data_IF_300636109531
#
_entry.id   IF_300636109531
#
_cell.length_a   1.000
_cell.length_b   1.000
_cell.length_c   1.000
_cell.angle_alpha   90.00
_cell.angle_beta   90.00
_cell.angle_gamma   90.00
#
_symmetry.space_group_name_H-M   'P 1'
#
loop_
_entity.id
_entity.type
_entity.pdbx_description
1 polymer ?
#
# COMPACT_ATOMS: atom_id res chain seq x y z
N UNK A 1 -31.20 10.95 -3.64
CA UNK A 1 -30.84 9.88 -3.02
C UNK A 1 -28.90 10.50 -2.78
N UNK A 2 -28.32 9.89 -1.67
CA UNK A 2 -27.06 10.39 -1.11
C UNK A 2 -25.84 9.68 -2.00
N UNK A 3 -24.71 10.35 -2.32
CA UNK A 3 -23.85 10.04 -3.23
C UNK A 3 -22.72 9.63 -2.19
N UNK A 4 -21.80 8.84 -2.99
CA UNK A 4 -20.13 8.50 -3.05
C UNK A 4 -19.58 9.34 -3.15
N UNK A 5 -18.61 10.48 -2.74
CA UNK A 5 -17.47 10.45 -3.96
C UNK A 5 -16.12 10.42 -3.06
N UNK A 6 -15.09 10.09 -4.04
CA UNK A 6 -13.77 9.70 -4.09
C UNK A 6 -12.79 10.24 -4.38
N UNK A 7 -12.08 11.16 -3.24
CA UNK A 7 -10.77 11.80 -3.61
C UNK A 7 -9.39 11.31 -3.83
N UNK A 8 -8.99 11.14 -4.96
CA UNK A 8 -7.45 10.29 -4.90
C UNK A 8 -7.13 10.69 -6.35
N UNK A 9 -5.61 11.05 -5.87
CA UNK A 9 -5.27 11.59 -7.13
C UNK A 9 -5.01 10.95 -8.75
N UNK A 10 -4.87 9.41 -8.25
CA UNK A 10 -4.70 8.61 -9.50
C UNK A 10 -6.33 7.08 -9.17
N UNK A 11 -6.49 6.42 -10.56
CA UNK A 11 -7.98 6.35 -10.51
C UNK A 11 -7.55 5.60 -11.94
N UNK A 12 -8.72 4.73 -12.60
CA UNK A 12 -8.59 3.42 -13.59
C UNK A 12 -8.70 4.57 -14.55
N UNK A 13 -7.60 4.18 -15.50
CA UNK A 13 -6.26 2.77 -15.80
C UNK A 13 -5.38 2.84 -15.29
N UNK A 14 -4.94 3.98 -14.21
CA UNK A 14 -3.88 3.83 -13.96
C UNK A 14 -3.26 2.29 -12.44
N UNK A 15 -2.11 1.97 -13.00
CA UNK A 15 -1.45 0.84 -12.01
C UNK A 15 -1.11 0.74 -10.59
N UNK A 16 -1.21 2.15 -10.06
CA UNK A 16 -0.43 2.26 -9.01
C UNK A 16 -1.45 1.36 -7.83
N UNK A 17 -0.99 1.35 -6.61
CA UNK A 17 -1.62 0.42 -5.62
C UNK A 17 -3.10 1.05 -5.22
N UNK A 18 -2.80 2.08 -5.33
CA UNK A 18 -3.65 3.03 -4.30
C UNK A 18 -4.82 3.67 -5.28
N UNK A 19 -3.95 3.44 -6.58
CA UNK A 19 -5.93 3.33 -7.87
C UNK A 19 -6.47 2.12 -8.06
N UNK A 20 -5.52 0.74 -7.90
CA UNK A 20 -5.89 -0.09 -7.91
C UNK A 20 -7.22 -1.02 -6.75
N UNK A 21 -6.82 -0.38 -5.46
CA UNK A 21 -7.73 -0.86 -4.76
C UNK A 21 -8.95 0.09 -4.59
N UNK A 22 -8.73 1.37 -4.87
CA UNK A 22 -9.78 2.29 -5.06
C UNK A 22 -10.84 1.99 -6.44
N UNK A 23 -10.55 1.91 -7.63
CA UNK A 23 -11.04 1.27 -8.55
C UNK A 23 -12.08 -0.26 -8.31
N UNK A 24 -11.44 -0.98 -7.58
CA UNK A 24 -11.75 -2.42 -7.33
C UNK A 24 -12.93 -1.77 -5.87
N UNK A 25 -13.21 -0.96 -4.89
CA UNK A 25 -13.83 -0.49 -4.33
C UNK A 25 -14.73 0.40 -4.78
N UNK A 26 -14.74 1.41 -5.85
CA UNK A 26 -15.55 1.80 -6.27
C UNK A 26 -16.50 0.87 -7.50
N UNK A 27 -15.90 0.11 -8.00
CA UNK A 27 -16.38 -1.00 -9.33
C UNK A 27 -17.43 -1.31 -8.69
N UNK A 28 -17.57 -2.32 -7.12
CA UNK A 28 -17.81 -2.81 -6.33
C UNK A 28 -18.89 -1.91 -5.90
N UNK A 29 -18.92 -0.55 -5.38
CA UNK A 29 -19.81 0.14 -4.94
C UNK A 29 -21.33 0.38 -5.60
N UNK A 30 -20.36 0.73 -7.40
CA UNK A 30 -21.35 0.78 -8.34
C UNK A 30 -21.97 -0.42 -8.86
N UNK A 31 -21.31 -1.55 -8.80
CA UNK A 31 -22.33 -2.58 -8.89
C UNK A 31 -23.22 -3.34 -8.24
N UNK A 32 -23.29 -2.52 -6.98
CA UNK A 32 -24.07 -2.98 -5.89
C UNK A 32 -25.06 -1.68 -6.11
N UNK A 33 -25.27 -0.58 -6.85
CA UNK A 33 -26.40 0.11 -7.10
C UNK A 33 -26.48 1.49 -6.50
N UNK A 34 -25.20 1.74 -5.83
CA UNK A 34 -24.73 2.88 -4.92
C UNK A 34 -24.55 4.29 -5.95
N UNK A 35 -24.60 5.52 -6.03
CA UNK A 35 -24.40 6.75 -7.07
C UNK A 35 -22.79 6.94 -6.33
N UNK A 36 -21.78 6.38 -7.21
CA UNK A 36 -20.43 6.88 -7.43
C UNK A 36 -19.59 7.55 -8.04
N UNK A 37 -19.27 8.58 -7.51
CA UNK A 37 -18.43 9.67 -8.43
C UNK A 37 -16.78 9.35 -7.66
N UNK A 38 -15.89 9.94 -8.70
CA UNK A 38 -14.26 9.97 -8.10
C UNK A 38 -13.78 11.08 -9.21
N UNK A 39 -13.46 12.09 -7.97
CA UNK A 39 -12.14 13.07 -8.22
C UNK A 39 -10.94 12.57 -8.61
N UNK A 40 -10.39 13.02 -9.61
CA UNK A 40 -9.09 12.26 -9.75
C UNK A 40 -7.97 13.06 -10.92
N UNK A 41 -6.52 12.88 -11.47
CA UNK A 41 -6.08 13.41 -12.02
C UNK A 41 -6.27 12.98 -13.32
N UNK A 42 -5.84 13.59 -14.16
CA UNK A 42 -6.17 13.36 -15.93
C UNK A 42 -4.44 12.45 -16.01
N UNK A 43 -3.55 12.22 -15.35
CA UNK A 43 -2.14 11.76 -15.47
C UNK A 43 -2.57 10.41 -14.96
N UNK A 44 -1.42 9.82 -15.42
CA UNK A 44 -1.49 8.44 -15.09
C UNK A 44 -0.10 8.55 -13.91
N UNK A 45 0.24 7.64 -13.16
CA UNK A 45 1.41 7.12 -11.96
C UNK A 45 2.66 7.20 -12.96
N UNK A 46 3.07 6.47 -13.98
CA UNK A 46 3.89 6.05 -14.36
C UNK A 46 4.07 6.78 -15.98
N UNK A 47 2.85 7.45 -16.41
CA UNK A 47 3.01 8.75 -17.64
C UNK A 47 2.22 9.90 -16.91
N UNK A 48 3.11 11.11 -16.70
CA UNK A 48 2.66 12.10 -16.35
C UNK A 48 1.90 13.08 -16.95
N UNK A 49 2.65 12.68 -18.21
CA UNK A 49 2.41 13.13 -19.66
C UNK A 49 0.87 13.26 -20.05
N UNK A 50 0.24 11.84 -19.66
CA UNK A 50 -0.76 11.57 -20.08
C UNK A 50 -2.20 12.39 -19.69
N UNK A 51 -3.32 12.30 -20.90
CA UNK A 51 -4.41 13.36 -20.82
C UNK A 51 -5.36 12.41 -21.28
N UNK A 52 -6.28 11.81 -19.87
CA UNK A 52 -7.21 11.55 -19.83
C UNK A 52 -8.49 11.85 -20.37
N UNK A 53 -9.63 11.47 -20.42
CA UNK A 53 -10.74 12.49 -20.96
C UNK A 53 -11.19 12.96 -19.41
N UNK A 54 -11.70 14.57 -19.42
CA UNK A 54 -12.09 14.83 -18.31
C UNK A 54 -12.94 14.49 -17.42
N UNK A 55 -14.50 14.13 -18.28
CA UNK A 55 -15.08 13.03 -17.57
C UNK A 55 -15.48 11.98 -18.14
N UNK A 56 -15.66 10.59 -17.61
CA UNK A 56 -15.93 9.48 -18.16
C UNK A 56 -17.02 8.70 -17.18
N UNK A 57 -17.26 7.47 -17.66
CA UNK A 57 -18.14 7.03 -17.23
C UNK A 57 -17.58 5.19 -17.32
N UNK A 58 -16.86 4.74 -16.27
CA UNK A 58 -16.10 3.54 -16.45
C UNK A 58 -17.11 2.52 -15.19
N UNK A 59 -17.48 1.38 -15.82
CA UNK A 59 -18.42 0.41 -15.25
C UNK A 59 -19.18 0.89 -13.89
N UNK A 60 -20.17 1.99 -14.70
CA UNK A 60 -21.14 3.13 -14.10
C UNK A 60 -20.55 3.97 -12.79
N UNK A 61 -19.40 4.28 -12.83
CA UNK A 61 -18.49 5.10 -11.52
C UNK A 61 -18.11 6.47 -12.65
N UNK A 62 -18.74 7.60 -12.56
CA UNK A 62 -18.91 8.86 -12.36
C UNK A 62 -17.31 9.31 -12.39
N UNK A 63 -16.51 9.28 -13.33
CA UNK A 63 -15.53 9.92 -13.32
C UNK A 63 -14.89 11.84 -13.56
N UNK A 64 -14.54 12.27 -12.71
CA UNK A 64 -14.15 13.95 -12.78
C UNK A 64 -12.79 13.68 -12.69
N UNK A 65 -12.14 13.93 -13.63
CA UNK A 65 -10.39 14.00 -14.14
C UNK A 65 -10.02 15.33 -14.35
N UNK A 66 -9.70 16.26 -13.17
CA UNK A 66 -8.99 17.27 -12.73
C UNK A 66 -8.02 17.81 -13.89
N UNK A 67 -7.32 19.06 -14.31
CA UNK A 67 -5.80 19.46 -14.43
C UNK A 67 -4.61 20.05 -13.58
N UNK A 68 -3.76 19.16 -13.58
CA UNK A 68 -2.70 19.35 -12.86
C UNK A 68 -1.90 19.99 -13.76
N UNK A 69 -0.63 20.24 -12.84
CA UNK A 69 0.79 20.63 -13.78
C UNK A 69 1.30 19.65 -13.28
N UNK A 70 2.46 19.48 -14.40
CA UNK A 70 3.27 18.36 -14.67
C UNK A 70 5.00 18.62 -14.48
N UNK A 71 5.38 19.00 -13.50
CA UNK A 71 6.93 19.15 -13.03
C UNK A 71 7.37 17.98 -12.98
N UNK A 72 6.93 17.47 -12.39
CA UNK A 72 7.18 15.78 -11.54
C UNK A 72 7.66 15.04 -10.37
N UNK A 73 8.09 14.68 -10.76
CA UNK A 73 8.30 13.83 -8.76
C UNK A 73 10.19 13.99 -8.97
N UNK A 74 10.52 14.10 -9.47
CA UNK A 74 12.55 14.06 -9.43
C UNK A 74 12.91 15.59 -8.73
N UNK A 75 12.12 16.80 -8.10
CA UNK A 75 12.21 17.39 -7.43
C UNK A 75 10.95 18.24 -6.54
N UNK A 76 11.64 18.35 -5.06
CA UNK A 76 10.52 18.82 -4.29
C UNK A 76 9.99 19.54 -4.42
N UNK A 77 10.75 21.17 -4.92
CA UNK A 77 9.56 21.89 -5.44
C UNK A 77 8.36 21.87 -6.21
N UNK A 78 8.54 21.16 -7.39
CA UNK A 78 7.96 20.83 -8.67
C UNK A 78 6.90 19.65 -7.85
N UNK A 79 7.18 18.88 -7.38
CA UNK A 79 5.96 18.09 -6.64
C UNK A 79 4.78 18.48 -5.88
N UNK A 80 5.68 19.80 -5.01
CA UNK A 80 4.68 20.93 -4.28
C UNK A 80 3.78 21.80 -4.99
N UNK A 81 4.09 22.06 -6.13
CA UNK A 81 3.28 22.39 -7.32
C UNK A 81 2.12 22.02 -7.86
N UNK A 82 2.83 20.81 -8.35
CA UNK A 82 1.56 20.04 -8.62
C UNK A 82 0.92 19.54 -7.67
N UNK A 83 0.99 19.22 -6.05
CA UNK A 83 0.21 19.11 -5.66
C UNK A 83 -1.14 20.11 -4.98
N UNK A 84 -0.02 21.29 -4.78
CA UNK A 84 -0.90 22.49 -4.71
C UNK A 84 -1.95 23.05 -5.84
N UNK A 85 -1.26 22.19 -7.45
CA UNK A 85 -2.24 22.82 -8.65
C UNK A 85 -3.54 21.64 -8.49
N UNK A 86 -3.51 20.17 -8.41
CA UNK A 86 -4.50 19.48 -7.61
C UNK A 86 -5.29 19.64 -6.85
N UNK A 87 -4.59 20.03 -5.72
CA UNK A 87 -6.18 20.58 -4.77
C UNK A 87 -6.59 21.80 -4.88
N UNK A 88 -6.48 22.98 -5.67
CA UNK A 88 -7.22 23.83 -6.25
C UNK A 88 -8.47 23.08 -7.33
N UNK A 89 -7.63 22.54 -8.03
CA UNK A 89 -8.90 22.22 -9.30
C UNK A 89 -9.40 21.13 -8.70
N UNK A 90 -9.03 19.97 -7.42
CA UNK A 90 -10.07 18.93 -6.87
C UNK A 90 -10.71 19.50 -6.09
N UNK A 91 -10.33 20.82 -5.21
CA UNK A 91 -11.63 21.53 -4.47
C UNK A 91 -12.66 22.20 -5.25
N UNK A 92 -12.37 22.91 -6.43
CA UNK A 92 -13.11 23.58 -7.23
C UNK A 92 -14.50 22.61 -8.08
N UNK A 93 -13.79 21.18 -8.73
CA UNK A 93 -14.14 20.26 -8.68
C UNK A 93 -15.31 19.67 -7.65
N UNK A 94 -15.24 19.04 -6.56
CA UNK A 94 -15.57 18.66 -5.31
C UNK A 94 -16.81 19.92 -5.13
N UNK A 95 -16.24 21.20 -4.86
CA UNK A 95 -17.19 22.30 -4.57
C UNK A 95 -18.60 22.43 -5.50
N UNK A 96 -18.40 22.10 -6.69
CA UNK A 96 -19.26 22.29 -7.34
C UNK A 96 -20.35 20.75 -7.58
N UNK A 97 -19.98 19.80 -7.27
CA UNK A 97 -20.40 18.34 -6.91
C UNK A 97 -21.32 17.99 -5.64
N UNK A 98 -20.56 18.32 -4.79
CA UNK A 98 -21.01 18.02 -3.44
C UNK A 98 -22.60 18.72 -3.24
N UNK A 99 -23.18 17.92 -2.84
CA UNK A 99 -24.61 17.90 -2.19
C UNK A 99 -24.44 17.54 -0.43
N UNK A 100 -25.72 18.30 0.25
CA UNK A 100 -26.35 18.01 1.08
C UNK A 100 -26.53 16.26 1.55
N UNK A 101 -25.55 15.72 2.11
CA UNK A 101 -25.78 14.14 2.93
C UNK A 101 -25.19 13.31 2.01
N UNK A 102 -24.47 14.10 1.34
CA UNK A 102 -23.22 12.91 0.43
C UNK A 102 -22.12 13.08 1.10
N UNK A 103 -21.65 11.56 0.91
CA UNK A 103 -20.37 11.23 1.71
C UNK A 103 -19.17 10.90 0.67
N UNK A 104 -18.34 12.35 1.49
CA UNK A 104 -17.10 12.26 0.92
C UNK A 104 -15.57 11.40 1.38
N UNK A 105 -14.96 10.72 0.74
CA UNK A 105 -14.20 9.57 0.91
C UNK A 105 -12.94 10.51 0.48
N UNK A 106 -11.65 10.54 1.11
CA UNK A 106 -10.49 11.27 1.27
C UNK A 106 -9.56 10.08 1.32
N UNK A 107 -8.75 9.78 0.27
CA UNK A 107 -7.71 8.70 0.26
C UNK A 107 -6.40 9.75 0.52
N UNK A 108 -5.47 9.14 1.39
CA UNK A 108 -4.07 9.77 1.23
C UNK A 108 -3.07 10.71 -0.07
N UNK A 109 -3.27 10.14 -1.08
CA UNK A 109 -2.95 10.57 -2.45
C UNK A 109 -3.81 11.45 -2.93
N UNK A 110 -3.75 12.60 -2.53
CA UNK A 110 -2.00 13.22 -2.45
C UNK A 110 -2.51 13.46 -0.95
N UNK A 111 -1.37 13.31 -0.10
CA UNK A 111 -1.18 13.61 1.28
C UNK A 111 -1.77 14.79 1.62
N UNK A 112 -2.79 14.51 2.85
CA UNK A 112 -3.66 15.84 2.79
C UNK A 112 -4.39 16.48 2.67
N UNK A 113 -5.21 15.49 1.71
CA UNK A 113 -6.18 15.75 0.80
C UNK A 113 -7.72 15.84 2.12
N UNK A 114 -7.35 15.20 2.89
CA UNK A 114 -8.86 15.35 3.94
C UNK A 114 -8.69 16.29 4.69
N UNK A 115 -8.22 17.49 4.57
CA UNK A 115 -7.79 18.98 5.35
C UNK A 115 -8.67 19.65 4.52
N UNK A 116 -8.75 19.47 3.01
CA UNK A 116 -9.64 20.26 2.55
C UNK A 116 -10.95 19.57 2.52
N UNK A 117 -10.65 18.35 2.01
CA UNK A 117 -12.42 17.77 2.21
C UNK A 117 -13.20 17.70 3.80
N UNK A 118 -12.61 18.02 4.70
CA UNK A 118 -13.42 18.28 6.25
C UNK A 118 -13.75 19.68 5.61
N UNK A 119 -13.34 21.07 5.38
CA UNK A 119 -14.12 21.80 5.41
C UNK A 119 -15.25 22.48 4.41
N UNK A 120 -14.73 21.29 3.32
CA UNK A 120 -16.08 21.16 1.89
C UNK A 120 -17.37 20.61 2.69
N UNK A 121 -17.02 19.29 3.41
CA UNK A 121 -18.62 18.50 4.16
C UNK A 121 -18.63 19.58 5.17
N UNK A 122 -18.53 20.37 5.83
CA UNK A 122 -18.74 21.49 6.77
C UNK A 122 -19.37 22.50 6.12
N UNK A 123 -19.07 23.26 5.23
CA UNK A 123 -20.11 23.69 4.03
C UNK A 123 -21.26 23.74 3.45
N UNK A 124 -21.26 22.45 3.35
CA UNK A 124 -22.96 21.43 2.59
C UNK A 124 -23.23 20.50 3.40
N UNK A 125 -23.16 20.44 4.47
CA UNK A 125 -23.97 19.30 6.21
C UNK A 125 -23.73 17.68 5.06
N UNK A 126 -22.77 17.29 4.62
CA UNK A 126 -21.96 16.51 4.23
C UNK A 126 -21.30 15.58 5.26
N UNK A 127 -20.62 14.19 4.78
CA UNK A 127 -19.92 13.61 5.76
C UNK A 127 -18.57 13.23 5.13
N UNK A 128 -17.51 13.06 5.97
CA UNK A 128 -16.47 12.85 5.56
C UNK A 128 -15.91 11.36 6.50
N UNK A 129 -14.85 10.47 5.22
CA UNK A 129 -15.03 9.86 5.46
C UNK A 129 -13.22 9.91 5.08
N UNK A 130 -12.52 9.53 6.30
CA UNK A 130 -10.69 9.04 6.01
C UNK A 130 -10.34 8.10 5.36
N UNK A 131 -10.19 7.65 4.46
CA UNK A 131 -8.91 6.56 4.34
C UNK A 131 -7.39 6.46 3.86
N UNK A 132 -7.15 6.00 5.12
CA UNK A 132 -5.61 6.51 5.63
C UNK A 132 -4.77 5.05 5.03
N UNK A 133 -3.97 5.22 4.25
CA UNK A 133 -2.97 4.53 3.60
C UNK A 133 -1.57 4.44 4.53
N UNK A 134 -1.72 6.54 4.70
CA UNK A 134 -0.28 6.57 5.05
C UNK A 134 -0.36 7.94 6.02
N UNK A 135 0.38 8.10 7.18
CA UNK A 135 -0.20 8.85 7.73
C UNK A 135 0.93 10.11 7.68
N UNK A 136 0.62 11.47 7.35
CA UNK A 136 1.24 12.46 6.85
C UNK A 136 0.90 13.54 8.12
N UNK A 137 1.84 14.29 8.12
CA UNK A 137 3.47 14.71 7.74
C UNK A 137 4.16 13.82 8.20
N UNK A 138 4.00 12.84 9.68
CA UNK A 138 4.82 12.31 10.59
C UNK A 138 5.49 11.46 8.98
N UNK A 139 5.44 10.49 8.72
CA UNK A 139 5.82 9.94 7.47
C UNK A 139 6.42 10.61 6.15
N UNK A 140 6.45 11.73 5.71
CA UNK A 140 7.62 12.50 5.36
C UNK A 140 8.59 12.89 6.34
N UNK A 141 8.40 13.01 7.37
CA UNK A 141 9.59 13.75 8.18
C UNK A 141 9.98 12.18 8.74
N UNK A 142 9.42 11.14 8.88
CA UNK A 142 10.75 9.64 8.98
C UNK A 142 11.39 9.35 8.05
N UNK A 143 10.76 10.07 6.53
CA UNK A 143 11.67 9.56 5.19
C UNK A 143 12.47 10.67 4.69
N UNK A 144 12.49 11.68 5.86
CA UNK A 144 14.12 12.65 5.52
C UNK A 144 13.38 13.76 4.78
N UNK A 145 12.05 14.11 4.72
CA UNK A 145 11.12 15.26 3.72
C UNK A 145 12.22 16.37 4.81
N UNK A 146 12.56 17.53 3.85
CA UNK A 146 12.95 18.67 4.66
C UNK A 146 11.90 19.70 5.00
N UNK A 147 11.97 20.04 6.24
CA UNK A 147 10.91 21.02 7.04
C UNK A 147 9.69 20.62 7.75
N UNK A 148 9.21 18.96 7.27
CA UNK A 148 8.67 18.16 7.86
C UNK A 148 8.82 18.13 9.47
N UNK A 149 10.07 18.06 9.63
CA UNK A 149 10.34 18.17 11.34
C UNK A 149 10.56 19.60 11.54
N UNK A 150 9.48 20.49 12.62
CA UNK A 150 9.82 21.45 12.81
C UNK A 150 7.98 22.10 12.97
N UNK A 151 7.88 23.64 12.89
CA UNK A 151 6.46 24.12 13.27
C UNK A 151 5.84 23.86 11.78
N UNK A 152 6.13 23.78 10.48
CA UNK A 152 5.54 23.21 9.36
C UNK A 152 4.76 21.99 9.72
N UNK A 153 5.41 20.95 9.69
CA UNK A 153 5.20 19.83 9.77
C UNK A 153 4.14 20.05 11.31
N UNK A 154 4.31 20.50 12.63
CA UNK A 154 3.36 20.38 13.62
C UNK A 154 2.09 21.33 13.15
N UNK A 155 2.32 21.88 12.51
CA UNK A 155 1.32 23.07 11.57
C UNK A 155 -0.31 21.98 10.97
N UNK A 156 0.51 21.16 9.89
CA UNK A 156 0.23 19.58 9.29
C UNK A 156 -0.57 19.28 10.02
N UNK A 157 -0.26 18.75 10.76
CA UNK A 157 -0.16 17.73 11.97
C UNK A 157 -1.25 17.80 12.39
N UNK A 158 -1.80 19.41 12.81
CA UNK A 158 -2.69 19.95 14.01
C UNK A 158 -3.74 19.94 12.84
N UNK A 159 -3.87 20.45 11.45
CA UNK A 159 -5.02 20.38 10.31
C UNK A 159 -5.41 18.84 10.42
N UNK A 160 -4.70 18.07 10.41
CA UNK A 160 -4.88 16.63 10.03
C UNK A 160 -5.63 16.33 10.96
N UNK A 161 -5.42 16.36 12.31
CA UNK A 161 -5.86 15.57 13.34
C UNK A 161 -7.47 16.35 13.85
N UNK A 162 -7.19 17.75 13.67
CA UNK A 162 -8.27 18.28 13.29
C UNK A 162 -9.82 17.38 12.19
N UNK A 163 -9.41 17.00 10.75
CA UNK A 163 -10.00 16.17 10.08
C UNK A 163 -10.28 14.72 10.99
N UNK A 164 -9.42 14.20 11.06
CA UNK A 164 -9.43 13.09 12.09
C UNK A 164 -10.74 13.08 12.98
N UNK A 165 -10.37 13.93 13.82
CA UNK A 165 -11.48 14.40 14.79
C UNK A 165 -12.77 14.58 14.22
N UNK A 166 -13.14 14.93 13.20
CA UNK A 166 -14.42 15.66 12.61
C UNK A 166 -15.40 14.83 11.46
N UNK A 167 -13.97 13.68 11.49
CA UNK A 167 -14.85 13.02 10.73
C UNK A 167 -15.75 11.63 10.68
N UNK A 168 -17.45 11.13 10.18
CA UNK A 168 -17.72 9.90 10.30
C UNK A 168 -17.26 8.79 10.84
N UNK A 169 -16.06 8.69 10.18
CA UNK A 169 -14.97 7.73 9.54
C UNK A 169 -13.86 7.87 9.66
N UNK A 170 -13.12 7.03 10.07
CA UNK A 170 -11.52 6.91 9.76
C UNK A 170 -11.03 5.03 9.38
N UNK A 171 -11.11 4.92 8.15
CA UNK A 171 -10.42 3.81 7.56
C UNK A 171 -8.64 4.15 7.91
N UNK A 172 -8.38 2.59 8.57
CA UNK A 172 -7.08 2.86 8.31
C UNK A 172 -6.46 1.11 8.31
N UNK A 173 -4.94 0.91 7.99
CA UNK A 173 -5.00 -0.23 7.15
C UNK A 173 -4.19 -1.44 8.25
N UNK A 174 -4.32 -1.02 9.27
CA UNK A 174 -3.74 -1.71 10.18
C UNK A 174 -3.81 -1.37 12.19
N UNK A 175 -3.78 -2.21 12.70
CA UNK A 175 -4.07 -2.27 14.10
C UNK A 175 -3.09 -1.09 14.81
N UNK A 176 -1.59 -1.26 14.25
CA UNK A 176 -0.89 -0.28 14.57
C UNK A 176 -1.64 1.30 14.31
N UNK A 177 -1.76 1.31 12.91
CA UNK A 177 -2.48 2.44 12.46
C UNK A 177 -3.96 3.23 13.73
N UNK A 178 -4.48 2.32 14.10
CA UNK A 178 -5.60 2.07 14.52
C UNK A 178 -5.03 3.12 16.23
N UNK A 179 -4.15 2.35 16.44
CA UNK A 179 -3.98 2.73 17.99
C UNK A 179 -2.93 4.39 17.96
N UNK A 180 -2.66 4.27 17.17
CA UNK A 180 -1.83 5.71 16.30
C UNK A 180 -3.12 6.84 15.94
N UNK A 181 -3.61 6.70 15.20
CA UNK A 181 -5.21 7.46 15.07
C UNK A 181 -5.99 8.12 16.44
N UNK A 182 -5.94 6.88 17.09
CA UNK A 182 -6.54 6.89 18.17
C UNK A 182 -5.94 8.06 19.34
N UNK A 183 -4.33 7.86 19.50
CA UNK A 183 -3.51 8.64 20.30
C UNK A 183 -3.72 10.09 19.52
N UNK A 184 -3.56 10.34 18.83
CA UNK A 184 -4.18 11.94 17.92
C UNK A 184 -5.54 12.36 18.00
N UNK A 185 -6.30 11.85 18.94
CA UNK A 185 -7.65 12.17 19.52
C UNK A 185 -8.73 11.95 18.40
N UNK A 186 -9.12 10.71 17.42
CA UNK A 186 -9.78 10.31 16.95
C UNK A 186 -11.03 9.56 17.87
N UNK A 187 -11.92 9.32 17.91
CA UNK A 187 -13.14 8.86 18.40
C UNK A 187 -12.81 7.57 18.36
N UNK A 188 -13.09 6.59 19.42
CA UNK A 188 -12.64 4.64 18.96
C UNK A 188 -13.86 4.28 17.97
N UNK A 189 -14.71 4.51 18.13
CA UNK A 189 -16.38 4.50 17.84
C UNK A 189 -16.38 4.83 16.17
N UNK A 190 -15.07 5.59 15.91
CA UNK A 190 -14.57 6.08 14.34
C UNK A 190 -13.93 5.60 13.22
N UNK A 191 -13.18 4.87 14.42
CA UNK A 191 -11.81 4.12 13.72
C UNK A 191 -12.34 2.72 13.20
N UNK A 192 -12.21 2.51 12.46
CA UNK A 192 -11.99 0.99 11.55
C UNK A 192 -10.67 0.56 10.58
N UNK A 193 -10.42 -0.56 11.18
CA UNK A 193 -9.62 -1.47 10.27
C UNK A 193 -10.13 -1.79 9.06
N UNK A 194 -9.65 -1.66 7.81
CA UNK A 194 -9.71 -2.62 6.87
C UNK A 194 -8.32 -2.22 6.15
N UNK A 195 -8.15 -3.60 6.56
CA UNK A 195 -6.47 -3.81 5.35
C UNK A 195 -6.81 -3.67 3.99
N UNK A 196 -5.61 -3.68 3.33
CA UNK A 196 -5.16 -3.66 2.08
C UNK A 196 -5.84 -4.79 1.57
N UNK A 197 -6.00 -4.99 0.43
CA UNK A 197 -5.98 -6.61 -0.34
C UNK A 197 -5.32 -6.53 -1.87
N UNK A 198 -5.63 -8.12 -2.40
CA UNK A 198 -5.10 -8.15 -3.74
C UNK A 198 -6.36 -8.70 -4.45
N UNK A 199 -6.31 -8.93 -5.64
CA UNK A 199 -7.11 -9.85 -6.06
C UNK A 199 -6.85 -11.51 -5.80
N UNK A 200 -7.19 -12.03 -4.92
CA UNK A 200 -6.73 -13.57 -4.33
C UNK A 200 -7.25 -14.44 -5.15
N UNK A 201 -8.02 -14.02 -6.18
CA UNK A 201 -8.67 -15.16 -7.12
C UNK A 201 -8.19 -15.30 -8.21
N UNK A 202 -7.46 -14.18 -9.19
CA UNK A 202 -6.35 -13.87 -9.92
C UNK A 202 -5.23 -14.50 -9.22
N UNK A 203 -4.65 -13.28 -8.40
CA UNK A 203 -3.25 -14.29 -7.86
C UNK A 203 -3.06 -15.22 -6.30
N UNK A 204 -2.86 -16.23 -6.97
CA UNK A 204 -3.00 -17.97 -6.45
C UNK A 204 -1.60 -18.59 -6.82
N UNK A 205 -1.23 -19.34 -5.88
CA UNK A 205 -0.05 -20.12 -6.02
C UNK A 205 -0.21 -20.86 -7.01
N UNK A 206 1.60 -20.93 -7.62
CA UNK A 206 2.06 -21.52 -9.16
C UNK A 206 2.78 -22.56 -8.23
N UNK A 207 2.97 -23.32 -9.24
CA UNK A 207 3.89 -24.60 -8.88
C UNK A 207 5.45 -24.28 -9.70
N UNK A 208 6.58 -24.29 -9.41
CA UNK A 208 7.56 -23.48 -9.91
C UNK A 208 8.32 -24.05 -11.47
N UNK A 209 7.52 -25.28 -12.02
CA UNK A 209 7.94 -26.08 -12.61
C UNK A 209 6.63 -25.31 -13.43
N UNK A 210 5.33 -25.20 -13.78
CA UNK A 210 4.46 -24.69 -14.20
C UNK A 210 4.82 -23.07 -14.57
N UNK A 211 5.88 -22.60 -13.43
CA UNK A 211 6.08 -20.95 -14.26
C UNK A 211 6.36 -20.32 -14.95
N UNK A 212 6.37 -20.00 -16.44
CA UNK A 212 6.86 -19.76 -17.35
C UNK A 212 7.79 -18.70 -17.07
N UNK A 213 8.09 -17.79 -15.96
CA UNK A 213 8.81 -16.69 -15.83
C UNK A 213 10.61 -17.40 -14.83
N UNK A 214 9.84 -18.58 -14.16
CA UNK A 214 11.30 -18.82 -14.22
C UNK A 214 11.93 -19.98 -15.01
N UNK A 215 11.38 -20.37 -15.62
CA UNK A 215 12.14 -20.76 -17.00
C UNK A 215 13.22 -19.61 -17.47
N UNK A 216 12.17 -18.81 -18.27
CA UNK A 216 12.63 -17.36 -18.86
C UNK A 216 13.65 -16.65 -17.67
N UNK A 217 13.66 -16.89 -16.97
CA UNK A 217 14.77 -16.10 -16.20
C UNK A 217 15.74 -16.87 -15.61
N UNK A 218 15.65 -18.51 -15.88
CA UNK A 218 16.94 -19.44 -15.44
C UNK A 218 17.20 -19.71 -14.41
N UNK A 219 15.88 -19.45 -13.63
CA UNK A 219 15.80 -19.35 -12.14
C UNK A 219 14.97 -20.99 -11.26
N UNK A 220 15.61 -22.22 -12.66
CA UNK A 220 15.04 -23.42 -11.95
C UNK A 220 15.57 -24.26 -10.44
N UNK A 221 17.27 -23.96 -10.75
CA UNK A 221 18.07 -24.60 -9.76
C UNK A 221 18.13 -23.62 -8.20
N UNK A 222 17.57 -22.18 -8.72
CA UNK A 222 17.76 -20.93 -7.44
C UNK A 222 16.89 -21.34 -6.34
N UNK A 223 17.01 -21.24 -5.37
CA UNK A 223 16.27 -20.69 -4.16
C UNK A 223 16.34 -19.17 -4.12
N UNK A 224 15.51 -18.18 -4.35
CA UNK A 224 14.78 -17.20 -4.62
C UNK A 224 14.13 -16.20 -3.86
N UNK A 225 15.16 -15.68 -3.22
CA UNK A 225 14.75 -14.23 -2.27
C UNK A 225 14.17 -12.85 -2.89
N UNK A 226 12.77 -13.26 -3.49
CA UNK A 226 11.84 -12.20 -3.45
C UNK A 226 11.11 -10.98 -3.08
N UNK A 227 11.69 -9.79 -3.63
CA UNK A 227 11.50 -8.44 -3.25
C UNK A 227 10.42 -7.85 -4.63
N UNK A 228 9.20 -7.96 -4.56
CA UNK A 228 8.52 -7.01 -5.54
C UNK A 228 7.60 -6.39 -4.84
N UNK A 229 7.47 -5.42 -6.51
CA UNK A 229 6.78 -3.75 -5.78
C UNK A 229 8.02 -2.66 -5.95
N UNK A 230 7.44 -1.35 -5.58
CA UNK A 230 8.17 0.00 -5.33
C UNK A 230 9.26 -0.01 -3.67
N UNK A 231 10.81 0.71 -4.58
CA UNK A 231 11.40 0.07 -3.44
C UNK A 231 11.99 1.61 -2.86
N UNK A 232 10.91 2.65 -2.01
CA UNK A 232 10.92 3.35 -1.39
C UNK A 232 11.58 3.76 -0.12
N UNK A 233 11.35 5.20 0.36
CA UNK A 233 12.69 5.43 1.20
C UNK A 233 12.05 4.75 2.41
N UNK A 234 11.09 4.28 3.19
CA UNK A 234 10.09 3.45 4.11
C UNK A 234 11.11 2.30 4.13
N UNK A 235 11.71 1.62 3.64
CA UNK A 235 12.35 0.51 3.42
C UNK A 235 13.46 0.40 3.87
N UNK A 236 14.17 -0.99 4.55
CA UNK A 236 15.45 -0.84 4.96
C UNK A 236 16.09 -2.12 4.19
N UNK A 237 17.24 -1.82 3.56
CA UNK A 237 18.31 -2.98 2.82
C UNK A 237 19.30 -3.61 3.09
N UNK A 238 19.99 -2.28 4.16
CA UNK A 238 21.22 -2.37 5.11
C UNK A 238 21.16 -4.10 5.46
N UNK A 239 20.06 -4.55 6.21
CA UNK A 239 20.13 -6.18 6.80
C UNK A 239 20.24 -7.17 5.22
N UNK A 240 19.78 -7.03 4.42
CA UNK A 240 19.82 -7.87 2.89
C UNK A 240 21.11 -7.66 2.39
N UNK A 241 21.60 -6.52 2.50
CA UNK A 241 23.68 -6.30 1.87
C UNK A 241 24.29 -6.87 3.18
N UNK A 242 23.92 -6.90 3.88
CA UNK A 242 24.91 -7.45 5.20
C UNK A 242 24.72 -9.04 4.98
N UNK A 243 23.61 -9.75 4.80
CA UNK A 243 23.05 -10.96 4.91
C UNK A 243 23.73 -11.75 3.12
N UNK A 244 23.77 -11.11 2.22
CA UNK A 244 24.16 -11.12 1.09
C UNK A 244 26.12 -11.90 0.80
N UNK A 245 26.14 -10.32 1.51
CA UNK A 245 28.10 -10.41 2.25
C UNK A 245 28.33 -12.10 2.70
N UNK A 246 27.65 -12.80 3.26
CA UNK A 246 27.60 -14.03 4.47
C UNK A 246 27.28 -15.44 2.84
N UNK A 247 26.53 -14.78 2.44
CA UNK A 247 25.48 -15.48 0.88
C UNK A 247 26.47 -15.73 0.16
N UNK A 248 27.96 -14.88 -0.18
CA UNK A 248 28.09 -15.08 -1.59
C UNK A 248 28.84 -15.97 -2.13
N UNK A 249 29.20 -16.99 -1.75
CA UNK A 249 29.54 -18.24 -1.89
C UNK A 249 28.75 -19.38 -2.03
N UNK A 250 27.63 -18.70 -2.13
CA UNK A 250 26.61 -19.82 -1.78
C UNK A 250 26.04 -19.43 -3.52
N UNK A 251 25.87 -20.10 -4.70
CA UNK A 251 25.50 -19.77 -5.30
C UNK A 251 23.70 -20.23 -6.05
N UNK A 252 23.09 -21.30 -4.81
CA UNK A 252 21.88 -21.39 -5.11
C UNK A 252 21.17 -20.08 -4.77
N UNK A 253 21.62 -19.53 -3.68
CA UNK A 253 20.57 -18.11 -3.07
C UNK A 253 20.61 -17.00 -4.28
N UNK A 254 20.02 -16.91 -4.42
CA UNK A 254 19.37 -15.62 -5.54
C UNK A 254 18.45 -14.26 -4.76
N UNK A 255 18.86 -13.17 -4.62
CA UNK A 255 18.09 -11.82 -4.29
C UNK A 255 17.48 -11.20 -5.40
N UNK A 256 16.11 -11.79 -5.55
CA UNK A 256 15.40 -11.06 -6.83
C UNK A 256 14.60 -9.71 -6.40
N UNK A 257 14.94 -8.64 -7.19
CA UNK A 257 14.02 -7.23 -6.71
C UNK A 257 12.97 -7.12 -8.16
N UNK A 258 11.97 -7.18 -8.24
CA UNK A 258 11.15 -6.90 -9.44
C UNK A 258 10.33 -5.93 -8.96
N UNK A 259 10.52 -4.52 -9.46
CA UNK A 259 10.01 -3.24 -9.50
C UNK A 259 10.95 -1.99 -9.55
N UNK A 260 10.13 -1.06 -9.01
CA UNK A 260 11.43 0.26 -9.14
C UNK A 260 11.31 0.73 -7.95
N UNK A 261 12.20 1.97 -8.20
CA UNK A 261 11.57 3.06 -6.48
C UNK A 261 13.02 4.01 -6.51
N UNK A 262 12.87 4.99 -5.25
CA UNK A 262 13.60 6.00 -4.81
C UNK A 262 14.95 5.15 -4.32
N UNK A 263 15.05 3.83 -3.99
CA UNK A 263 16.37 2.95 -3.60
C UNK A 263 16.59 1.94 -4.56
N UNK A 264 16.08 1.64 -5.58
CA UNK A 264 16.17 0.81 -6.26
C UNK A 264 17.79 0.81 -7.13
N UNK A 265 18.02 2.22 -7.58
CA UNK A 265 19.03 2.18 -7.80
C UNK A 265 20.23 2.43 -7.12
N UNK A 266 19.90 3.04 -6.29
CA UNK A 266 20.97 2.84 -4.96
C UNK A 266 21.58 1.59 -4.66
N UNK A 267 20.63 0.81 -4.27
CA UNK A 267 20.79 -0.73 -3.72
C UNK A 267 21.61 -1.72 -5.32
N UNK A 268 20.85 -0.77 -6.26
CA UNK A 268 22.22 -1.83 -7.06
C UNK A 268 23.58 -1.59 -7.55
N UNK A 269 23.47 -0.30 -7.38
CA UNK A 269 25.10 0.26 -7.25
C UNK A 269 25.46 -0.39 -5.78
N UNK A 270 25.07 -0.10 -4.84
CA UNK A 270 26.07 -1.02 -3.89
C UNK A 270 26.06 -2.38 -4.10
N UNK A 271 25.06 -3.03 -4.68
CA UNK A 271 25.62 -4.71 -5.23
C UNK A 271 26.82 -4.52 -5.56
N UNK A 272 26.41 -3.54 -6.97
CA UNK A 272 27.61 -3.71 -7.92
C UNK A 272 29.22 -2.85 -7.26
N UNK A 273 29.27 -2.50 -6.21
CA UNK A 273 30.54 -1.64 -5.47
C UNK A 273 30.88 -3.11 -4.52
N UNK A 274 29.88 -4.06 -3.92
CA UNK A 274 30.79 -4.59 -3.28
C UNK A 274 31.04 -5.88 -3.98
N UNK A 275 30.25 -6.05 -5.51
CA UNK A 275 30.97 -7.46 -6.61
C UNK A 275 29.60 -8.43 -5.92
N UNK A 276 28.43 -8.33 -5.40
CA UNK A 276 27.69 -9.26 -5.05
C UNK A 276 26.58 -9.73 -6.64
N UNK A 277 27.04 -9.23 -7.73
CA UNK A 277 26.15 -9.24 -8.77
C UNK A 277 25.88 -11.20 -9.31
N UNK A 278 26.49 -11.76 -8.91
CA UNK A 278 26.13 -13.16 -9.06
C UNK A 278 25.09 -13.83 -8.49
N UNK A 279 24.57 -13.26 -7.22
CA UNK A 279 23.89 -13.57 -6.23
C UNK A 279 22.43 -12.37 -6.15
N UNK A 280 22.59 -11.42 -6.62
CA UNK A 280 21.59 -10.16 -7.32
C UNK A 280 21.18 -10.27 -8.74
N UNK A 281 19.70 -9.73 -8.72
CA UNK A 281 18.88 -10.21 -10.46
C UNK A 281 18.05 -8.59 -10.01
N UNK A 282 17.84 -7.55 -10.81
CA UNK A 282 16.61 -6.46 -10.73
C UNK A 282 16.47 -6.66 -12.16
N UNK A 283 14.80 -6.70 -12.15
CA UNK A 283 14.00 -6.85 -13.30
C UNK A 283 12.96 -5.53 -12.85
N UNK A 284 12.78 -4.86 -13.92
CA UNK A 284 11.99 -3.59 -14.34
C UNK A 284 10.15 -4.31 -13.35
N UNK A 285 9.56 -2.94 -13.60
CA UNK A 285 8.20 -3.52 -13.11
C UNK A 285 7.44 -4.83 -14.32
N UNK A 286 6.70 -5.82 -13.98
CA UNK A 286 6.45 -6.62 -14.85
C UNK A 286 4.95 -6.00 -15.45
N UNK A 287 4.18 -6.14 -16.02
CA UNK A 287 2.74 -6.17 -16.79
C UNK A 287 1.91 -6.76 -16.02
N UNK A 288 0.79 -6.31 -15.83
CA UNK A 288 -0.10 -7.00 -14.72
C UNK A 288 -0.73 -8.50 -14.51
N UNK A 289 -1.03 -8.78 -16.45
CA UNK A 289 -1.14 -9.92 -16.83
C UNK A 289 -0.20 -11.11 -16.17
N UNK A 290 1.10 -10.82 -15.90
CA UNK A 290 2.35 -11.42 -15.48
C UNK A 290 2.52 -11.08 -14.04
N UNK A 291 1.60 -10.60 -13.32
CA UNK A 291 2.07 -10.23 -12.12
C UNK A 291 1.45 -11.98 -10.95
N UNK A 292 0.96 -12.72 -11.62
CA UNK A 292 0.51 -13.78 -10.87
C UNK A 292 1.54 -14.37 -11.19
N UNK A 293 2.49 -14.56 -12.29
CA UNK A 293 4.03 -15.49 -12.65
C UNK A 293 5.14 -14.97 -11.64
N UNK A 294 5.57 -13.55 -11.63
CA UNK A 294 6.26 -12.81 -10.88
C UNK A 294 6.69 -12.63 -9.55
N UNK A 295 5.33 -12.41 -8.78
CA UNK A 295 5.33 -12.41 -7.71
C UNK A 295 5.29 -14.63 -7.27
N UNK A 296 4.91 -15.21 -7.74
CA UNK A 296 5.23 -16.79 -7.74
C UNK A 296 6.97 -17.20 -8.07
N UNK A 297 7.54 -16.05 -8.95
CA UNK A 297 9.15 -16.88 -8.88
C UNK A 297 9.91 -16.93 -7.76
N UNK A 298 9.63 -16.25 -6.48
CA UNK A 298 10.33 -16.29 -5.50
C UNK A 298 10.16 -17.59 -4.54
N UNK A 299 10.92 -18.42 -3.83
CA UNK A 299 10.62 -19.37 -2.85
C UNK A 299 10.38 -18.66 -1.46
N UNK A 300 10.80 -17.52 -1.21
CA UNK A 300 9.96 -16.48 0.06
C UNK A 300 10.22 -14.95 -0.36
N UNK A 301 9.55 -14.47 -0.08
CA UNK A 301 9.26 -12.98 0.09
C UNK A 301 9.77 -12.07 0.93
N UNK A 302 11.01 -10.76 1.09
CA UNK A 302 11.08 -10.00 1.72
C UNK A 302 9.83 -9.02 1.71
N UNK A 303 9.70 -8.51 3.49
CA UNK A 303 8.62 -7.43 3.44
C UNK A 303 9.62 -6.64 4.20
N UNK A 304 10.44 -5.38 4.19
CA UNK A 304 11.07 -4.25 4.87
C UNK A 304 9.94 -3.30 5.25
N UNK A 305 10.00 -2.77 6.25
CA UNK A 305 9.91 -1.27 6.98
C UNK A 305 10.71 -0.77 7.91
N UNK A 306 10.74 -0.03 8.10
CA UNK A 306 11.93 0.73 8.76
C UNK A 306 11.17 0.88 10.24
N UNK A 307 11.93 0.98 11.46
CA UNK A 307 10.71 0.76 13.16
C UNK A 307 10.48 1.99 13.17
N UNK A 308 10.93 3.06 12.94
CA UNK A 308 10.58 4.30 13.07
C UNK A 308 8.98 4.76 12.14
N UNK A 309 8.93 3.86 11.30
CA UNK A 309 7.69 4.58 10.11
C UNK A 309 6.41 3.29 10.98
N UNK A 310 6.70 2.27 11.64
CA UNK A 310 5.63 1.74 12.08
C UNK A 310 4.66 2.25 13.06
N UNK A 311 3.06 1.75 12.22
CA UNK A 311 1.82 2.42 12.59
C UNK A 311 1.89 3.92 11.58
N UNK A 312 2.92 4.54 10.43
CA UNK A 312 2.31 5.05 9.69
C UNK A 312 1.74 4.75 7.86
N UNK A 313 2.44 3.14 8.24
CA UNK A 313 1.90 2.62 7.15
C UNK A 313 1.95 1.40 7.02
N UNK A 314 1.47 0.43 6.32
CA UNK A 314 1.72 -0.91 6.28
C UNK A 314 2.13 -1.74 5.00
N UNK A 315 3.21 -2.09 4.87
CA UNK A 315 4.15 -2.75 3.52
C UNK A 315 2.60 -3.75 2.81
N UNK A 316 2.02 -3.02 2.11
CA UNK A 316 1.00 -3.30 0.84
C UNK A 316 1.40 -5.16 0.08
N UNK A 317 2.86 -4.97 -0.20
CA UNK A 317 3.65 -6.15 -0.50
C UNK A 317 3.50 -7.71 -0.02
N UNK A 318 2.62 -7.49 1.41
CA UNK A 318 2.38 -8.65 2.54
C UNK A 318 1.30 -9.44 2.36
N UNK A 319 0.37 -7.95 1.53
CA UNK A 319 -0.44 -9.36 0.90
C UNK A 319 -0.44 -10.48 -0.09
N UNK A 320 0.77 -9.53 -1.27
CA UNK A 320 0.58 -10.39 -2.45
C UNK A 320 2.03 -11.67 -2.15
N UNK A 321 2.71 -11.33 -1.27
CA UNK A 321 3.64 -12.65 -0.84
C UNK A 321 2.71 -13.62 0.04
N UNK A 322 1.85 -13.13 0.35
CA UNK A 322 1.03 -14.09 1.11
C UNK A 322 -0.31 -14.98 -0.12
N UNK A 323 -0.70 -13.76 -0.90
CA UNK A 323 -1.29 -14.56 -1.73
C UNK A 323 -1.25 -15.63 -2.37
N UNK A 324 0.44 -15.75 -2.63
CA UNK A 324 0.82 -16.90 -3.68
C UNK A 324 1.33 -17.79 -3.22
N UNK A 325 1.64 -17.49 -1.65
CA UNK A 325 1.41 -19.23 -0.81
C UNK A 325 2.72 -19.34 -0.32
N UNK A 326 3.69 -17.99 -0.07
CA UNK A 326 5.28 -18.04 -0.10
C UNK A 326 5.57 -17.48 1.45
N UNK A 327 6.64 -18.15 2.03
CA UNK A 327 7.07 -18.14 3.45
C UNK A 327 7.62 -16.46 3.18
N UNK A 328 7.50 -15.42 4.53
CA UNK A 328 7.30 -14.07 4.47
C UNK A 328 8.98 -13.92 5.36
N UNK A 329 9.73 -13.32 5.11
CA UNK A 329 10.58 -12.74 5.54
C UNK A 329 10.82 -11.09 6.19
N UNK A 330 9.87 -10.77 7.34
CA UNK A 330 9.61 -9.59 7.75
C UNK A 330 11.25 -8.97 8.57
N UNK A 331 11.21 -8.25 7.86
CA UNK A 331 12.35 -7.26 7.97
C UNK A 331 11.92 -5.79 8.41
N UNK A 332 11.36 -6.00 9.59
CA UNK A 332 10.73 -4.66 10.29
C UNK A 332 11.05 -4.76 12.08
N UNK A 333 10.15 -3.94 13.19
CA UNK A 333 10.63 -3.97 14.27
C UNK A 333 9.75 -5.25 14.70
N UNK A 334 10.26 -5.83 15.64
CA UNK A 334 9.83 -7.14 16.48
C UNK A 334 8.25 -7.11 16.83
N UNK A 335 7.47 -6.15 17.22
CA UNK A 335 6.27 -5.41 17.38
C UNK A 335 5.44 -5.03 16.40
N UNK A 336 5.95 -4.78 15.62
CA UNK A 336 4.84 -4.20 14.28
C UNK A 336 4.11 -4.71 13.78
N UNK A 337 3.67 -4.60 12.72
CA UNK A 337 2.21 -4.82 12.07
C UNK A 337 2.17 -6.37 11.48
N UNK A 338 3.20 -6.10 10.68
CA UNK A 338 3.71 -7.02 9.74
C UNK A 338 4.35 -8.38 10.55
N UNK A 339 5.25 -8.14 11.55
CA UNK A 339 5.80 -9.19 12.69
C UNK A 339 5.08 -9.73 13.36
N UNK A 340 3.78 -9.00 14.16
CA UNK A 340 2.72 -9.98 14.55
C UNK A 340 1.81 -10.80 13.82
N UNK A 341 1.94 -10.45 12.37
CA UNK A 341 0.69 -11.30 11.97
C UNK A 341 1.33 -12.44 11.59
N UNK A 342 2.96 -12.74 11.03
CA UNK A 342 3.95 -13.59 10.88
C UNK A 342 3.83 -14.22 11.55
N UNK A 343 4.13 -13.70 13.30
CA UNK A 343 4.39 -14.69 14.49
C UNK A 343 3.10 -15.68 14.83
N UNK A 344 1.88 -14.58 15.00
CA UNK A 344 0.69 -14.90 14.96
C UNK A 344 0.31 -16.27 14.40
N UNK A 345 0.33 -16.05 12.86
CA UNK A 345 0.21 -17.00 11.69
C UNK A 345 1.69 -18.07 11.76
N UNK A 346 2.42 -18.26 12.62
CA UNK A 346 3.34 -18.96 11.85
C UNK A 346 4.10 -18.97 10.52
N UNK A 347 3.97 -18.03 9.71
CA UNK A 347 3.64 -17.75 8.05
C UNK A 347 5.20 -17.56 7.72
N UNK A 348 6.30 -17.67 8.35
CA UNK A 348 7.58 -16.54 7.99
C UNK A 348 8.36 -16.48 9.08
N UNK A 349 9.07 -15.52 9.01
CA UNK A 349 10.35 -15.21 10.30
C UNK A 349 10.24 -13.19 9.97
N UNK A 350 10.63 -13.35 11.48
CA UNK A 350 10.88 -11.91 11.61
C UNK A 350 12.36 -11.78 11.91
N UNK A 351 12.77 -10.90 11.51
CA UNK A 351 14.37 -10.23 11.47
C UNK A 351 14.30 -9.27 12.11
N UNK A 352 14.86 -8.80 12.88
CA UNK A 352 15.08 -7.31 13.33
C UNK A 352 16.00 -6.78 12.26
N UNK A 353 15.82 -5.30 11.78
CA UNK A 353 16.63 -4.28 11.25
C UNK A 353 18.19 -4.64 11.53
N UNK A 354 19.21 -4.56 10.68
CA UNK A 354 21.03 -4.76 11.03
C UNK A 354 21.16 -6.30 11.14
N UNK A 355 19.93 -6.72 11.52
CA UNK A 355 20.87 -8.64 11.97
C UNK A 355 20.60 -9.15 10.33
N UNK A 356 21.78 -9.02 9.64
CA UNK A 356 22.20 -9.79 8.43
C UNK A 356 22.54 -11.33 8.50
N UNK A 357 23.19 -11.28 9.43
CA UNK A 357 23.58 -12.83 10.52
C UNK A 357 22.31 -13.98 10.19
N UNK A 358 21.38 -12.94 10.62
CA UNK A 358 20.19 -14.09 11.16
C UNK A 358 19.29 -14.16 9.94
N UNK A 359 19.51 -13.16 9.13
CA UNK A 359 19.12 -13.54 8.10
C UNK A 359 19.27 -14.21 6.73
N UNK A 360 20.69 -14.36 7.28
CA UNK A 360 21.89 -15.30 6.19
C UNK A 360 21.60 -16.66 6.80
N UNK A 361 21.49 -16.76 8.10
CA UNK A 361 21.04 -18.53 8.48
C UNK A 361 19.61 -18.76 8.18
N UNK A 362 18.88 -18.51 8.79
CA UNK A 362 17.37 -18.78 8.31
C UNK A 362 17.14 -18.84 6.93
N UNK A 363 17.86 -17.81 5.77
CA UNK A 363 17.85 -18.28 4.02
C UNK A 363 18.79 -19.77 3.22
N UNK A 364 19.55 -19.87 4.63
CA UNK A 364 20.09 -20.91 4.44
C UNK A 364 19.24 -22.54 4.67
N UNK A 365 18.87 -21.89 5.91
CA UNK A 365 17.85 -22.71 6.36
C UNK A 365 16.76 -23.08 5.42
N UNK A 366 16.20 -22.87 5.14
CA UNK A 366 14.84 -22.58 4.66
C UNK A 366 15.27 -23.40 2.96
N UNK A 367 16.20 -22.55 2.74
CA UNK A 367 16.96 -22.92 1.34
C UNK A 367 17.26 -24.77 1.68
N UNK A 368 17.58 -25.41 2.15
CA UNK A 368 17.77 -26.88 2.48
C UNK A 368 15.79 -27.16 2.70
N UNK A 369 15.33 -27.18 3.59
CA UNK A 369 14.51 -27.65 3.92
C UNK A 369 13.34 -26.76 3.16
N UNK A 370 12.82 -27.22 1.99
CA UNK A 370 11.77 -27.13 1.30
C UNK A 370 10.20 -27.34 1.96
N UNK A 371 10.37 -28.40 2.63
CA UNK A 371 8.94 -28.78 3.44
C UNK A 371 8.37 -27.92 4.53
N UNK A 372 9.60 -26.96 5.27
CA UNK A 372 9.75 -26.30 5.89
C UNK A 372 9.27 -24.71 5.79
N UNK A 373 9.40 -24.73 4.13
CA UNK A 373 9.32 -23.28 3.29
C UNK A 373 7.69 -23.78 2.57
N UNK A 374 7.61 -24.44 2.43
CA UNK A 374 5.81 -24.96 1.48
C UNK A 374 4.99 -24.72 2.80
N UNK A 375 5.25 -25.37 4.34
CA UNK A 375 4.44 -25.01 5.20
C UNK A 375 3.62 -23.71 5.61
N UNK A 376 5.07 -22.67 6.05
CA UNK A 376 4.93 -21.60 6.35
C UNK A 376 4.28 -21.12 5.30
N UNK A 377 4.45 -21.26 3.84
CA UNK A 377 3.75 -20.71 2.90
C UNK A 377 1.96 -21.21 2.52
N UNK A 378 2.01 -22.43 2.67
CA UNK A 378 0.24 -22.76 2.91
C UNK A 378 -0.24 -21.41 4.19
N UNK A 379 0.45 -21.57 5.33
CA UNK A 379 -0.05 -20.81 6.69
C UNK A 379 -0.16 -19.31 6.09
N UNK A 380 0.73 -18.67 5.50
CA UNK A 380 0.69 -17.32 4.91
C UNK A 380 -0.62 -17.25 3.79
N UNK A 381 -1.01 -17.79 3.22
CA UNK A 381 -2.07 -18.26 2.34
C UNK A 381 -3.49 -18.49 3.09
N UNK A 382 -3.12 -19.70 4.48
CA UNK A 382 -4.84 -19.56 5.02
C UNK A 382 -4.97 -18.50 6.04
N UNK A 383 -4.14 -17.51 6.09
CA UNK A 383 -4.14 -16.40 7.00
C UNK A 383 -4.92 -14.91 5.69
N UNK A 384 -4.13 -15.13 4.86
CA UNK A 384 -4.99 -14.31 3.61
C UNK A 384 -5.79 -14.71 3.71
N UNK A 385 -6.52 -15.52 3.37
CA UNK A 385 -7.61 -16.48 3.02
C UNK A 385 -8.42 -16.10 4.56
N UNK A 386 -8.38 -16.31 5.70
CA UNK A 386 -9.17 -15.81 6.71
C UNK A 386 -9.53 -14.52 6.77
N UNK A 387 -8.12 -13.73 6.47
CA UNK A 387 -8.39 -12.30 7.24
C UNK A 387 -8.15 -11.15 6.29
N UNK A 388 -7.85 -11.17 5.30
CA UNK A 388 -7.33 -10.32 4.12
C UNK A 388 -7.66 -10.38 2.69
N UNK A 389 -9.34 -11.52 2.38
CA UNK A 389 -9.22 -11.52 1.10
C UNK A 389 -10.13 -9.83 0.90
N UNK A 390 -10.18 -10.14 -0.46
CA UNK A 390 -10.66 -8.46 -1.36
C UNK A 390 -12.51 -8.30 -1.24
N UNK A 391 -12.51 -10.00 -1.20
CA UNK A 391 -14.27 -10.13 -1.12
C UNK A 391 -14.66 -9.11 0.42
N UNK A 392 -13.74 -9.71 1.55
CA UNK A 392 -13.79 -9.40 3.31
C UNK A 392 -13.77 -7.64 2.89
N UNK A 393 -12.81 -7.49 2.65
CA UNK A 393 -12.56 -5.94 2.39
C UNK A 393 -13.35 -5.24 2.06
N UNK A 394 -14.09 -5.69 0.76
CA UNK A 394 -15.01 -4.64 0.17
C UNK A 394 -16.77 -5.01 0.90
N UNK A 395 -16.63 -5.80 1.61
CA UNK A 395 -17.93 -6.31 2.14
C UNK A 395 -17.99 -4.97 3.49
N UNK A 396 -16.40 -5.25 4.57
CA UNK A 396 -16.39 -4.20 4.90
C UNK A 396 -16.73 -3.11 5.11
N UNK A 397 -16.19 -1.96 3.73
CA UNK A 397 -16.10 -1.08 3.31
C UNK A 397 -17.91 -0.84 2.95
N UNK A 398 -18.63 -1.98 2.60
CA UNK A 398 -20.15 -2.07 2.22
C UNK A 398 -20.41 -1.54 3.37
N UNK A 399 -19.81 -1.81 4.88
CA UNK A 399 -20.95 -1.90 6.06
C UNK A 399 -20.83 -0.58 6.58
N UNK A 400 -19.22 -0.05 6.28
CA UNK A 400 -19.31 1.18 6.77
C UNK A 400 -20.39 2.70 6.09
N UNK A 401 -19.88 2.44 4.79
CA UNK A 401 -20.44 3.83 4.01
C UNK A 401 -22.03 3.20 3.67
N UNK A 402 -22.25 2.25 3.91
CA UNK A 402 -24.02 1.91 4.48
C UNK A 402 -24.74 2.36 5.40
N UNK A 403 -24.18 2.24 6.73
CA UNK A 403 -24.27 2.77 8.03
C UNK A 403 -24.52 4.43 7.69
N UNK A 404 -23.30 5.33 7.33
CA UNK A 404 -23.25 6.42 6.74
C UNK A 404 -24.44 7.04 5.56
N UNK A 405 -24.65 6.33 5.02
CA UNK A 405 -25.54 6.44 4.00
C UNK A 405 -27.15 6.90 4.02
N UNK A 406 -27.46 5.28 5.49
CA UNK A 406 -28.53 5.53 6.08
C UNK A 406 -28.67 6.61 7.28
N UNK A 407 -27.75 6.89 7.87
CA UNK A 407 -27.50 8.13 8.98
C UNK A 407 -27.70 6.80 10.56
N UNK A 408 -27.19 6.01 10.63
CA UNK A 408 -27.08 5.19 11.49
C UNK A 408 -26.18 4.89 12.32
N UNK A 409 -26.24 4.58 13.46
CA UNK A 409 -24.83 4.58 14.20
C UNK A 409 -24.12 3.52 13.42
N UNK A 410 -22.35 3.30 13.52
CA UNK A 410 -21.53 2.68 13.22
C UNK A 410 -21.41 1.98 14.26
N UNK A 411 -21.39 0.87 14.58
CA UNK A 411 -21.02 -0.25 15.28
C UNK A 411 -19.46 -0.66 15.26
N UNK A 412 -19.17 -0.56 16.49
CA UNK A 412 -17.27 -0.15 16.35
C UNK A 412 -16.77 -1.81 16.34
N UNK A 413 -17.59 -2.73 16.59
CA UNK A 413 -17.22 -4.08 16.23
C UNK A 413 -17.64 -4.99 14.75
N UNK A 414 -16.50 -4.61 14.32
CA UNK A 414 -16.21 -5.56 13.31
C UNK A 414 -14.97 -6.39 13.93
N UNK A 415 -15.35 -7.73 13.47
CA UNK A 415 -14.34 -9.07 14.44
C UNK A 415 -12.44 -8.52 14.23
N UNK A 416 -11.74 -8.58 15.23
CA UNK A 416 -10.58 -8.47 15.13
C UNK A 416 -9.87 -9.50 13.84
N UNK A 417 -8.64 -9.33 13.18
CA UNK A 417 -8.19 -10.00 12.28
C UNK A 417 -7.38 -10.83 12.81
#
# INVERSE_FOLDING_TARGET
MKRLIFLNRFFYPDHSATSQILSDLAFDLSASGAEVHVITSRQLYDSPQAELPREDVVRGVKVHRVTTTTFGRAALPGRAIDYASYYRSMWRCARSLIRRGDVLIAKTDPPLASVFAAQLVANFNAQLVNWLQDIYPELAAGTGVPFMKGLAGNTLARLRNRSLMRAAANVVVGQRMAEYVKSLGAAPNRIHVIPNWIDDEQIRPVRHDENPLRTEWGLQERFVVGYAGNLGRAHEFDTVLAASELLQNDPRILFLFVGGGHQFERLARAVKDRRFDPNFRFVPYQPQSLLKYSLNVADVHLISLKPELEGLLVPSKFYGAAAVGRPIISITATDGEIAQLVQKHNCGIVIEPGNGQRLAEELMLLSKDPSRAAEMGRRARSMLEACFTRRQALAHWRGVLSALLKGDALDAELPAA
#
